data_IF_665139238172
#
_entry.id   IF_665139238172
#
_cell.length_a   1.000
_cell.length_b   1.000
_cell.length_c   1.000
_cell.angle_alpha   90.00
_cell.angle_beta   90.00
_cell.angle_gamma   90.00
#
_symmetry.space_group_name_H-M   'P 1'
#
loop_
_entity.id
_entity.type
_entity.pdbx_description
1 polymer ?
#
# COMPACT_ATOMS: atom_id res chain seq x y z
N UNK A 1 36.61 21.71 -23.31
CA UNK A 1 36.81 20.48 -23.01
C UNK A 1 35.53 20.02 -22.46
N UNK A 2 34.94 18.87 -22.80
CA UNK A 2 33.51 18.68 -21.91
C UNK A 2 33.61 18.97 -20.44
N UNK A 3 32.75 19.49 -19.81
CA UNK A 3 31.90 19.60 -18.57
C UNK A 3 31.34 18.52 -18.17
N UNK A 4 31.85 17.38 -16.83
CA UNK A 4 31.19 16.79 -16.48
C UNK A 4 30.44 16.72 -14.97
N UNK A 5 29.13 16.90 -14.68
CA UNK A 5 28.61 17.46 -13.34
C UNK A 5 27.35 16.54 -13.15
N UNK A 6 27.37 16.02 -11.97
CA UNK A 6 26.32 15.47 -11.16
C UNK A 6 24.99 16.35 -11.37
N UNK A 7 23.79 15.46 -11.52
CA UNK A 7 22.81 15.69 -11.12
C UNK A 7 21.76 14.93 -10.72
N UNK A 8 20.78 15.50 -9.70
CA UNK A 8 19.89 15.07 -8.89
C UNK A 8 18.52 15.44 -9.95
N UNK A 9 18.02 14.45 -10.62
CA UNK A 9 16.60 14.26 -11.33
C UNK A 9 15.57 14.69 -10.49
N UNK A 10 14.21 15.30 -10.96
CA UNK A 10 12.93 15.14 -10.02
C UNK A 10 12.53 14.70 -9.62
N UNK A 11 11.56 14.73 -8.10
CA UNK A 11 11.06 13.54 -8.05
C UNK A 11 9.66 13.04 -9.31
N UNK A 12 9.92 11.57 -9.36
CA UNK A 12 9.10 11.00 -10.31
C UNK A 12 7.17 11.21 -10.19
N UNK A 13 7.05 11.69 -9.27
CA UNK A 13 5.76 11.90 -8.63
C UNK A 13 5.08 13.11 -9.03
N UNK A 14 5.51 14.26 -9.96
CA UNK A 14 5.36 15.26 -10.31
C UNK A 14 6.01 15.46 -11.88
N UNK A 15 7.11 14.71 -12.34
CA UNK A 15 7.26 14.66 -13.54
C UNK A 15 7.09 13.23 -14.15
N UNK A 16 6.80 13.35 -15.37
CA UNK A 16 6.50 12.33 -15.76
C UNK A 16 7.38 11.42 -17.38
N UNK A 17 8.13 12.68 -17.70
CA UNK A 17 9.25 12.57 -18.74
C UNK A 17 10.54 12.48 -17.89
N UNK A 18 11.25 11.76 -18.84
CA UNK A 18 12.62 11.18 -18.85
C UNK A 18 13.94 12.02 -19.96
N UNK A 19 14.90 12.55 -19.24
CA UNK A 19 15.97 13.11 -20.16
C UNK A 19 16.61 12.04 -21.27
N UNK A 20 16.34 12.16 -22.94
CA UNK A 20 16.59 11.33 -23.74
C UNK A 20 18.69 11.60 -24.24
N UNK A 21 18.54 10.99 -24.91
CA UNK A 21 19.90 11.00 -25.55
C UNK A 21 20.63 12.04 -26.48
N UNK A 22 19.75 13.16 -26.54
CA UNK A 22 19.84 13.91 -27.55
C UNK A 22 20.97 15.08 -26.90
N UNK A 23 21.29 16.09 -27.60
CA UNK A 23 22.05 17.53 -27.70
C UNK A 23 21.54 18.41 -27.51
N UNK A 24 21.07 18.75 -26.53
CA UNK A 24 19.97 20.45 -26.00
C UNK A 24 21.19 21.13 -26.45
N UNK A 25 20.41 22.58 -26.94
CA UNK A 25 21.55 24.09 -26.33
C UNK A 25 20.71 24.45 -25.59
N UNK A 26 21.65 24.58 -23.99
CA UNK A 26 21.26 25.89 -23.17
C UNK A 26 20.79 27.25 -23.57
N UNK A 27 19.84 27.27 -22.86
CA UNK A 27 19.57 28.98 -22.48
C UNK A 27 18.96 29.60 -21.54
N UNK A 28 19.87 30.82 -20.79
CA UNK A 28 19.82 31.48 -19.32
C UNK A 28 18.18 31.98 -19.21
N UNK A 29 17.55 31.57 -18.40
CA UNK A 29 16.10 32.05 -18.35
C UNK A 29 15.51 32.50 -16.59
N UNK A 30 16.87 33.26 -16.24
CA UNK A 30 17.07 33.80 -15.32
C UNK A 30 16.42 32.95 -13.88
N UNK A 31 15.43 33.46 -12.72
CA UNK A 31 15.01 32.87 -12.42
C UNK A 31 13.60 31.67 -12.09
N UNK A 32 13.59 31.71 -13.80
CA UNK A 32 12.79 30.51 -14.08
C UNK A 32 11.05 30.85 -13.60
N UNK A 33 10.55 31.91 -12.84
CA UNK A 33 9.79 32.17 -12.21
C UNK A 33 8.64 32.13 -12.99
N UNK A 34 8.52 32.92 -14.10
CA UNK A 34 7.98 33.10 -14.97
C UNK A 34 8.04 33.01 -16.59
N UNK A 35 7.21 32.41 -17.63
CA UNK A 35 7.19 32.18 -19.06
C UNK A 35 8.47 32.99 -19.68
N UNK A 36 9.13 32.51 -20.20
CA UNK A 36 10.08 33.12 -21.18
C UNK A 36 10.43 32.84 -22.52
N UNK A 37 9.86 33.21 -23.60
CA UNK A 37 9.92 32.97 -24.66
C UNK A 37 11.50 32.75 -25.57
N UNK A 38 12.25 33.29 -24.85
CA UNK A 38 13.94 32.79 -25.46
C UNK A 38 14.35 31.48 -25.09
N UNK A 39 13.90 30.55 -24.55
CA UNK A 39 14.06 28.99 -24.12
C UNK A 39 13.01 27.73 -24.84
N UNK A 40 12.40 28.50 -26.50
CA UNK A 40 11.86 27.46 -27.15
C UNK A 40 12.49 26.72 -27.86
N UNK A 41 12.30 25.21 -27.60
CA UNK A 41 13.67 24.36 -28.18
C UNK A 41 14.52 24.43 -27.81
N UNK A 42 15.18 24.94 -25.86
CA UNK A 42 16.39 24.91 -25.86
C UNK A 42 15.85 23.99 -24.44
N UNK A 43 16.98 23.67 -23.31
CA UNK A 43 17.18 23.90 -21.78
C UNK A 43 16.89 24.98 -21.58
N UNK A 44 15.98 25.36 -20.49
CA UNK A 44 16.22 26.40 -19.67
C UNK A 44 17.15 26.00 -18.64
N UNK A 45 17.98 27.30 -18.34
CA UNK A 45 19.24 27.45 -17.22
C UNK A 45 18.67 28.13 -16.37
N UNK A 46 17.83 28.12 -15.16
CA UNK A 46 16.99 28.80 -13.87
C UNK A 46 18.03 28.34 -12.45
N UNK A 47 17.98 29.56 -12.54
CA UNK A 47 18.51 29.71 -10.83
C UNK A 47 18.01 29.06 -9.47
N UNK A 48 18.26 28.33 -8.66
CA UNK A 48 17.31 28.42 -7.55
C UNK A 48 17.18 29.06 -7.02
N UNK A 49 15.74 29.11 -5.51
CA UNK A 49 15.21 30.51 -5.33
C UNK A 49 14.01 31.38 -6.49
N UNK A 50 13.77 32.15 -5.57
CA UNK A 50 12.25 32.76 -6.19
C UNK A 50 11.10 32.50 -6.23
N UNK A 51 10.93 30.86 -6.21
CA UNK A 51 9.38 30.17 -6.48
C UNK A 51 9.66 29.45 -6.00
N UNK A 52 8.50 28.34 -5.98
CA UNK A 52 8.78 26.67 -6.16
C UNK A 52 9.16 25.99 -7.24
N UNK A 53 9.76 24.80 -7.03
CA UNK A 53 10.36 24.44 -8.02
C UNK A 53 10.12 23.97 -8.73
N UNK A 54 8.79 23.47 -8.86
CA UNK A 54 7.28 23.34 -9.70
C UNK A 54 6.70 24.17 -10.64
N UNK A 55 6.92 25.62 -10.12
CA UNK A 55 6.49 26.93 -10.31
C UNK A 55 7.50 27.13 -11.48
N UNK A 56 8.69 27.23 -11.44
CA UNK A 56 9.93 27.19 -12.49
C UNK A 56 9.50 26.23 -13.88
N UNK A 57 9.71 24.82 -13.39
CA UNK A 57 9.61 24.03 -14.46
C UNK A 57 8.24 24.04 -15.37
N UNK A 58 6.99 24.15 -14.42
CA UNK A 58 5.34 24.79 -14.80
C UNK A 58 5.98 26.22 -16.06
N UNK A 59 5.93 27.12 -15.50
CA UNK A 59 7.03 28.29 -16.21
C UNK A 59 7.28 28.22 -18.08
N UNK A 60 8.54 27.22 -17.08
CA UNK A 60 9.31 26.66 -19.19
C UNK A 60 8.60 25.91 -19.59
N UNK A 61 7.79 25.12 -19.08
CA UNK A 61 7.02 24.61 -19.93
C UNK A 61 5.86 24.52 -20.65
N UNK A 62 5.59 26.11 -19.83
CA UNK A 62 4.81 26.83 -21.10
C UNK A 62 5.47 28.04 -21.96
N UNK A 63 6.80 27.75 -21.25
CA UNK A 63 7.42 28.40 -22.34
C UNK A 63 7.87 27.73 -23.98
N UNK A 64 7.38 26.34 -24.00
CA UNK A 64 7.77 24.75 -24.95
C UNK A 64 9.33 25.21 -24.83
N UNK A 65 10.22 24.76 -23.59
CA UNK A 65 11.17 24.51 -23.25
C UNK A 65 11.43 23.03 -23.41
N UNK A 66 12.45 22.39 -24.15
CA UNK A 66 13.04 20.65 -24.04
C UNK A 66 13.17 20.10 -22.72
N UNK A 67 13.32 20.92 -21.61
CA UNK A 67 14.16 20.66 -20.42
C UNK A 67 14.40 21.48 -18.96
N UNK A 68 14.52 21.49 -18.15
CA UNK A 68 14.60 22.32 -17.53
C UNK A 68 15.99 21.86 -16.19
N UNK A 69 16.94 22.83 -16.41
CA UNK A 69 18.04 22.51 -15.43
C UNK A 69 18.22 23.61 -14.51
N UNK A 70 17.82 23.58 -13.16
CA UNK A 70 17.80 24.63 -12.36
C UNK A 70 19.14 24.43 -10.96
N UNK A 71 19.92 25.45 -10.75
CA UNK A 71 21.41 25.55 -10.69
C UNK A 71 21.47 25.87 -8.86
N UNK A 72 22.20 25.36 -8.23
CA UNK A 72 22.17 25.53 -6.97
C UNK A 72 22.97 27.29 -6.86
N UNK A 73 22.58 27.50 -5.98
CA UNK A 73 23.38 29.17 -5.66
C UNK A 73 24.98 28.60 -4.94
N UNK A 74 26.12 29.35 -5.27
CA UNK A 74 27.22 29.44 -4.53
C UNK A 74 26.96 28.82 -3.24
N UNK A 75 27.59 27.88 -2.73
CA UNK A 75 27.90 26.96 -1.57
C UNK A 75 26.96 26.08 -1.42
N UNK A 76 25.63 26.16 -2.46
CA UNK A 76 24.39 25.78 -1.70
C UNK A 76 24.97 23.98 -2.22
N UNK A 77 23.92 22.63 -1.90
CA UNK A 77 23.90 21.60 -1.60
C UNK A 77 23.09 21.52 -3.29
N UNK A 78 23.10 20.47 -4.04
CA UNK A 78 21.72 19.71 -5.07
C UNK A 78 21.13 19.38 -3.94
N UNK A 79 19.79 19.76 -3.96
CA UNK A 79 18.31 19.90 -2.92
C UNK A 79 17.55 18.84 -4.22
N UNK A 80 16.67 18.01 -3.62
CA UNK A 80 15.65 17.49 -4.09
C UNK A 80 14.30 18.28 -4.58
N UNK A 81 13.96 18.40 -5.76
CA UNK A 81 12.99 18.99 -6.35
C UNK A 81 11.82 18.60 -6.38
N UNK A 82 11.13 19.01 -4.84
CA UNK A 82 9.58 18.92 -5.20
C UNK A 82 8.65 19.71 -4.94
N UNK A 83 7.40 19.25 -5.17
CA UNK A 83 6.31 19.97 -5.28
C UNK A 83 5.59 20.19 -3.41
N UNK A 84 4.98 21.70 -3.80
CA UNK A 84 4.70 22.02 -2.43
C UNK A 84 3.01 22.58 -2.46
N UNK A 85 2.14 21.61 -1.64
CA UNK A 85 0.59 21.76 -1.82
C UNK A 85 -0.12 20.90 -2.97
N UNK A 86 -1.00 22.09 -3.43
CA UNK A 86 -1.51 21.40 -4.18
C UNK A 86 -0.86 21.49 -5.62
N UNK A 87 0.27 21.73 -5.92
CA UNK A 87 1.35 21.55 -6.90
C UNK A 87 1.72 20.18 -7.46
N UNK A 88 1.37 19.55 -5.78
CA UNK A 88 1.69 18.11 -6.16
C UNK A 88 0.45 17.27 -7.09
N UNK A 89 -0.44 17.49 -7.19
CA UNK A 89 -1.55 16.99 -8.12
C UNK A 89 -1.64 17.24 -9.74
N UNK A 90 -0.82 17.90 -9.82
CA UNK A 90 -0.34 18.81 -11.19
C UNK A 90 0.98 17.51 -11.55
N UNK A 91 0.62 16.95 -12.74
CA UNK A 91 1.95 15.98 -13.10
C UNK A 91 2.57 17.12 -14.60
N UNK A 92 3.81 17.09 -14.60
CA UNK A 92 4.19 18.25 -15.78
C UNK A 92 5.17 17.56 -16.68
N UNK A 93 4.97 17.33 -18.21
CA UNK A 93 5.61 16.40 -19.29
C UNK A 93 6.39 16.82 -19.69
N UNK A 94 7.65 17.51 -18.67
CA UNK A 94 8.82 17.94 -18.89
C UNK A 94 10.05 17.32 -18.12
N UNK A 95 11.61 17.30 -18.99
CA UNK A 95 12.14 16.57 -17.64
C UNK A 95 13.33 17.40 -17.10
N UNK A 96 13.54 17.71 -16.34
CA UNK A 96 13.96 18.65 -15.28
C UNK A 96 15.01 17.89 -14.05
N UNK A 97 16.32 18.61 -14.04
CA UNK A 97 17.27 18.26 -12.79
C UNK A 97 17.72 19.53 -12.19
N UNK A 98 18.69 19.27 -11.12
CA UNK A 98 18.84 20.09 -10.22
C UNK A 98 20.57 19.63 -10.34
N UNK A 99 21.41 20.53 -10.95
CA UNK A 99 22.88 20.88 -10.93
C UNK A 99 23.65 21.82 -10.09
N UNK A 100 24.93 21.82 -9.66
CA UNK A 100 25.80 22.42 -9.50
C UNK A 100 25.79 23.93 -10.30
N UNK A 101 25.64 24.84 -9.93
CA UNK A 101 26.29 26.21 -10.74
C UNK A 101 27.85 25.93 -11.04
N UNK A 102 28.15 25.71 -12.46
CA UNK A 102 29.31 25.39 -12.91
C UNK A 102 29.56 26.56 -13.31
N UNK A 103 30.84 27.75 -12.96
CA UNK A 103 31.14 29.07 -13.07
C UNK A 103 31.52 29.17 -14.71
N UNK A 104 31.82 28.22 -15.22
CA UNK A 104 31.82 28.38 -16.38
C UNK A 104 31.25 28.21 -17.38
N UNK A 105 30.11 27.66 -17.39
CA UNK A 105 28.72 27.52 -18.48
C UNK A 105 28.04 28.49 -17.77
N UNK A 106 27.98 29.76 -16.36
CA UNK A 106 27.71 30.61 -16.68
C UNK A 106 27.92 31.89 -17.28
N UNK A 107 29.33 31.83 -16.88
CA UNK A 107 29.91 32.76 -17.51
C UNK A 107 29.89 32.56 -19.31
N UNK A 108 29.92 31.65 -19.86
CA UNK A 108 29.39 31.14 -21.21
C UNK A 108 28.00 31.43 -21.65
N UNK A 109 27.41 31.53 -20.90
CA UNK A 109 25.69 31.98 -21.22
C UNK A 109 25.92 33.36 -21.13
N UNK A 110 27.00 34.23 -20.15
CA UNK A 110 26.44 35.39 -20.18
C UNK A 110 27.29 36.50 -21.08
N UNK A 111 28.45 35.57 -21.60
CA UNK A 111 29.28 35.98 -23.17
C UNK A 111 28.63 35.79 -24.16
N UNK A 112 27.42 35.16 -23.94
CA UNK A 112 26.78 34.77 -25.44
C UNK A 112 27.54 33.81 -26.26
N UNK A 113 28.14 32.80 -25.46
CA UNK A 113 28.82 31.72 -26.21
C UNK A 113 27.62 30.12 -26.10
N UNK A 114 27.47 29.64 -27.29
CA UNK A 114 26.65 28.28 -27.11
C UNK A 114 27.20 27.30 -26.36
N UNK A 115 26.09 26.94 -25.52
CA UNK A 115 26.84 25.86 -24.26
C UNK A 115 25.55 24.54 -24.68
N UNK A 116 26.14 23.36 -25.22
CA UNK A 116 25.25 22.31 -25.50
C UNK A 116 25.20 21.19 -24.07
N UNK A 117 24.23 20.74 -23.93
CA UNK A 117 24.21 19.69 -22.73
C UNK A 117 23.75 18.30 -23.80
N UNK A 118 24.20 16.98 -23.09
CA UNK A 118 24.39 15.93 -23.00
C UNK A 118 23.97 15.18 -22.02
N UNK A 119 23.07 14.32 -21.54
CA UNK A 119 22.85 13.19 -21.00
C UNK A 119 23.03 11.87 -21.21
N UNK A 120 23.46 11.52 -19.96
CA UNK A 120 24.15 9.99 -19.55
C UNK A 120 23.79 9.65 -18.43
N UNK A 121 23.44 8.14 -18.80
CA UNK A 121 23.09 7.43 -17.03
C UNK A 121 24.62 6.83 -17.07
N UNK A 122 25.24 6.71 -16.13
CA UNK A 122 26.74 6.52 -15.79
C UNK A 122 26.38 5.46 -14.71
N UNK A 123 26.34 4.06 -15.14
CA UNK A 123 26.12 2.72 -13.43
C UNK A 123 27.15 3.35 -12.23
N UNK A 124 26.42 3.00 -11.23
CA UNK A 124 27.31 3.01 -9.80
C UNK A 124 26.93 2.20 -9.09
N UNK A 125 28.43 1.31 -9.05
CA UNK A 125 28.23 0.20 -7.30
C UNK A 125 26.73 0.43 -6.53
N UNK A 126 26.18 -0.30 -6.26
CA UNK A 126 25.42 0.33 -5.22
C UNK A 126 25.38 0.24 -3.91
N UNK A 127 25.26 1.89 -3.13
CA UNK A 127 26.25 2.10 -2.07
C UNK A 127 26.23 1.71 -0.79
N UNK A 128 24.70 0.88 -0.73
CA UNK A 128 24.46 0.38 0.53
C UNK A 128 23.74 -1.03 0.52
N UNK A 129 24.45 -1.82 1.39
CA UNK A 129 24.36 -3.00 1.75
C UNK A 129 23.75 -2.87 3.28
N UNK A 130 22.82 -3.47 3.78
CA UNK A 130 22.91 -4.14 5.27
C UNK A 130 23.05 -5.64 5.62
N UNK A 131 23.50 -5.23 7.15
CA UNK A 131 23.33 -6.89 7.93
C UNK A 131 22.44 -6.90 8.52
N UNK A 132 21.28 -7.73 8.63
CA UNK A 132 20.06 -7.57 9.84
C UNK A 132 20.57 -8.16 10.85
N UNK A 133 19.31 -8.29 11.83
CA UNK A 133 19.67 -8.37 13.46
C UNK A 133 20.04 -10.29 13.32
N UNK A 134 20.00 -10.74 12.59
CA UNK A 134 20.52 -12.25 12.18
C UNK A 134 22.07 -11.66 11.87
N UNK A 135 22.76 -11.20 11.34
CA UNK A 135 24.22 -11.33 10.74
C UNK A 135 24.34 -10.93 9.91
N UNK A 136 22.85 -11.38 8.79
CA UNK A 136 22.87 -11.85 7.41
C UNK A 136 22.81 -10.51 6.37
N UNK A 137 23.47 -10.93 5.27
CA UNK A 137 23.54 -9.38 4.53
C UNK A 137 22.39 -9.46 3.43
N UNK A 138 21.30 -8.40 3.57
CA UNK A 138 20.31 -7.96 2.83
C UNK A 138 20.46 -6.87 2.01
N UNK A 139 19.61 -7.08 1.00
CA UNK A 139 19.17 -6.27 -0.33
C UNK A 139 18.36 -4.83 0.58
N UNK A 140 19.00 -3.33 0.27
CA UNK A 140 18.50 -2.41 0.73
C UNK A 140 16.90 -1.51 0.03
N UNK A 141 16.77 -2.74 -0.93
CA UNK A 141 15.87 -1.95 -2.24
C UNK A 141 16.23 -0.95 -2.91
N UNK A 142 15.11 -0.32 -3.67
CA UNK A 142 15.44 1.65 -4.36
C UNK A 142 15.23 2.46 -3.90
N UNK A 143 16.37 3.54 -3.51
CA UNK A 143 15.71 4.42 -3.13
C UNK A 143 16.06 5.41 -4.26
N UNK A 144 14.44 5.59 -4.08
CA UNK A 144 13.65 6.52 -5.36
C UNK A 144 14.20 8.11 -5.21
N UNK A 145 14.27 8.43 -3.82
CA UNK A 145 15.65 9.58 -4.12
C UNK A 145 16.55 9.61 -3.35
N UNK A 146 17.53 10.78 -2.95
CA UNK A 146 18.65 10.79 -1.80
C UNK A 146 18.59 10.65 -0.79
N UNK A 147 17.79 10.22 0.25
CA UNK A 147 17.51 10.32 1.40
C UNK A 147 18.20 9.29 2.39
N UNK A 148 18.31 9.42 3.41
CA UNK A 148 18.94 8.85 4.38
C UNK A 148 17.64 8.12 5.31
N UNK A 149 16.43 8.56 4.81
CA UNK A 149 15.26 8.20 5.33
C UNK A 149 14.96 7.07 5.06
N UNK A 150 15.28 5.93 3.80
CA UNK A 150 15.42 4.48 3.38
C UNK A 150 16.38 3.74 4.09
N UNK A 151 17.75 4.35 4.81
CA UNK A 151 18.17 3.52 5.60
C UNK A 151 17.26 3.73 6.93
N UNK A 152 16.86 4.24 7.18
CA UNK A 152 16.06 4.43 8.67
C UNK A 152 14.86 3.64 8.72
N UNK A 153 14.16 3.70 7.52
CA UNK A 153 12.99 2.50 7.41
C UNK A 153 13.47 0.94 7.41
N UNK A 154 14.72 1.14 6.65
CA UNK A 154 15.29 -0.20 6.86
C UNK A 154 15.79 -1.03 7.74
N UNK A 155 16.17 0.19 8.47
CA UNK A 155 16.41 -0.80 9.63
C UNK A 155 15.35 -0.61 10.98
N UNK A 156 14.13 0.15 10.51
CA UNK A 156 12.74 -0.12 11.72
C UNK A 156 12.15 -1.00 11.10
N UNK A 157 12.32 -1.65 9.83
CA UNK A 157 12.00 -3.16 9.35
C UNK A 157 12.48 -4.10 9.94
N UNK A 158 13.90 -3.87 10.19
CA UNK A 158 14.73 -5.31 10.55
C UNK A 158 14.00 -5.37 12.29
N UNK A 159 13.91 -4.41 12.88
CA UNK A 159 13.44 -4.50 14.54
C UNK A 159 11.94 -5.87 13.97
N UNK A 160 10.97 -5.12 13.33
CA UNK A 160 9.87 -5.88 12.76
C UNK A 160 10.36 -7.32 12.32
N UNK A 161 10.87 -7.15 11.81
CA UNK A 161 11.42 -8.58 11.37
C UNK A 161 11.87 -9.69 12.51
N UNK A 162 13.14 -9.18 13.25
CA UNK A 162 13.04 -10.01 14.48
C UNK A 162 12.55 -9.93 15.62
N UNK A 163 11.25 -9.14 15.53
CA UNK A 163 9.93 -9.30 16.45
C UNK A 163 8.95 -10.61 16.18
N UNK A 164 8.77 -10.28 15.00
CA UNK A 164 8.12 -11.59 14.21
C UNK A 164 9.26 -12.98 14.15
N UNK A 165 10.00 -13.05 14.07
CA UNK A 165 10.80 -14.27 14.02
C UNK A 165 10.17 -14.71 15.47
N UNK A 166 10.66 -13.65 16.63
CA UNK A 166 10.35 -14.00 17.90
C UNK A 166 8.33 -14.67 18.02
N UNK A 167 7.95 -13.89 17.69
CA UNK A 167 6.17 -14.33 17.72
C UNK A 167 6.48 -16.12 16.88
N UNK A 168 7.26 -15.73 16.22
CA UNK A 168 6.93 -17.32 14.97
C UNK A 168 7.47 -18.67 16.21
N UNK A 169 8.11 -18.36 17.14
CA UNK A 169 8.59 -19.33 18.00
C UNK A 169 7.84 -19.75 18.81
N UNK A 170 6.73 -18.65 18.88
CA UNK A 170 5.68 -19.36 19.83
C UNK A 170 4.80 -20.66 19.64
N UNK A 171 4.84 -21.44 20.74
CA UNK A 171 4.20 -22.77 20.43
C UNK A 171 2.78 -22.76 19.89
N UNK A 172 2.69 -23.57 18.36
CA UNK A 172 1.51 -23.48 17.51
C UNK A 172 1.66 -25.09 16.70
N UNK A 173 0.28 -25.39 16.97
CA UNK A 173 0.24 -26.11 15.56
C UNK A 173 0.00 -25.75 14.50
N UNK A 174 1.20 -26.06 13.34
CA UNK A 174 1.21 -25.32 12.13
C UNK A 174 0.55 -26.50 11.42
N UNK A 175 0.11 -25.93 10.35
CA UNK A 175 -0.37 -26.40 8.87
C UNK A 175 0.28 -25.88 8.27
N UNK A 176 1.14 -26.53 6.72
CA UNK A 176 1.92 -26.04 5.97
C UNK A 176 0.72 -25.91 4.82
N UNK A 177 0.38 -25.02 4.23
CA UNK A 177 -0.90 -24.60 2.96
C UNK A 177 0.15 -24.69 1.55
N UNK A 178 1.17 -23.51 1.20
CA UNK A 178 1.60 -23.23 0.73
C UNK A 178 2.87 -23.46 0.94
N UNK A 179 4.14 -24.16 0.17
CA UNK A 179 5.87 -23.65 0.62
C UNK A 179 6.22 -23.54 -0.50
N UNK A 180 6.56 -22.18 -0.78
CA UNK A 180 7.07 -21.65 -1.84
C UNK A 180 6.51 -21.81 -3.31
N UNK A 181 5.10 -21.91 -3.26
CA UNK A 181 4.20 -22.29 -4.49
C UNK A 181 4.04 -20.80 -5.39
N UNK A 182 4.11 -20.98 -6.65
CA UNK A 182 4.07 -20.03 -7.58
C UNK A 182 3.00 -19.76 -7.90
N UNK A 183 2.07 -18.51 -7.38
CA UNK A 183 1.02 -17.62 -7.45
C UNK A 183 1.07 -17.23 -9.18
N UNK A 184 -0.11 -17.54 -9.76
CA UNK A 184 0.02 -16.57 -10.86
C UNK A 184 -1.21 -17.00 -11.79
N UNK A 185 -1.72 -16.62 -12.79
CA UNK A 185 -2.83 -16.44 -13.85
C UNK A 185 -4.28 -16.49 -12.67
N UNK A 186 -5.31 -17.13 -13.07
CA UNK A 186 -6.69 -17.24 -12.83
C UNK A 186 -7.05 -18.06 -11.75
N UNK A 187 -6.12 -19.10 -11.54
CA UNK A 187 -6.15 -20.23 -10.77
C UNK A 187 -5.49 -19.76 -9.20
N UNK A 188 -4.29 -19.09 -9.49
CA UNK A 188 -2.99 -18.27 -8.20
C UNK A 188 -2.81 -19.87 -7.51
N UNK A 189 -2.40 -19.66 -6.43
CA UNK A 189 -1.79 -20.46 -5.55
C UNK A 189 -2.75 -22.08 -4.87
N UNK A 190 -3.15 -22.40 -5.31
CA UNK A 190 -4.67 -23.79 -4.59
C UNK A 190 -3.83 -25.11 -3.58
N UNK A 191 -3.84 -24.97 -2.70
CA UNK A 191 -3.53 -26.29 -1.83
C UNK A 191 -4.99 -26.91 -0.80
N UNK A 192 -5.27 -28.25 -0.93
CA UNK A 192 -6.01 -28.89 -0.07
C UNK A 192 -5.37 -29.56 1.09
N UNK A 193 -6.08 -28.98 2.24
CA UNK A 193 -4.93 -29.35 3.68
C UNK A 193 -6.19 -30.10 4.36
N UNK A 194 -5.49 -31.13 5.48
CA UNK A 194 -6.20 -31.79 6.59
C UNK A 194 -6.38 -31.03 7.82
N UNK A 195 -7.26 -30.68 8.27
CA UNK A 195 -7.31 -29.77 9.85
C UNK A 195 -7.36 -31.09 10.78
N UNK A 196 -7.13 -30.80 11.77
CA UNK A 196 -7.21 -31.54 13.34
C UNK A 196 -8.31 -31.40 13.55
N UNK A 197 -8.81 -32.75 14.30
CA UNK A 197 -10.13 -33.06 14.58
C UNK A 197 -11.08 -31.79 15.43
N UNK A 198 -10.26 -31.64 16.51
CA UNK A 198 -10.30 -30.87 17.38
C UNK A 198 -10.01 -29.01 17.24
N UNK A 199 -10.56 -28.65 16.06
CA UNK A 199 -10.54 -27.07 16.21
C UNK A 199 -11.05 -26.22 17.44
N UNK A 200 -12.14 -26.52 17.55
CA UNK A 200 -12.67 -26.33 18.96
C UNK A 200 -11.93 -26.01 20.32
N UNK A 201 -10.91 -26.45 20.30
CA UNK A 201 -9.61 -26.82 21.27
C UNK A 201 -8.28 -25.12 20.84
N UNK A 202 -8.28 -25.03 19.97
CA UNK A 202 -8.17 -23.61 19.39
C UNK A 202 -8.68 -22.44 19.37
N UNK A 203 -8.40 -21.59 20.24
CA UNK A 203 -9.02 -19.86 20.10
C UNK A 203 -8.21 -18.88 19.67
N UNK A 204 -7.23 -19.09 19.16
CA UNK A 204 -6.42 -18.26 18.08
C UNK A 204 -5.84 -18.85 16.93
N UNK A 205 -6.26 -17.89 15.47
CA UNK A 205 -5.75 -18.70 14.09
C UNK A 205 -4.66 -17.71 13.89
N UNK A 206 -3.75 -17.69 13.63
CA UNK A 206 -2.63 -16.61 12.85
C UNK A 206 -2.24 -17.14 11.30
N UNK A 207 -2.34 -16.80 10.45
CA UNK A 207 -2.33 -16.76 9.26
C UNK A 207 -0.47 -16.16 9.24
N UNK A 208 0.73 -16.99 9.05
CA UNK A 208 2.04 -16.99 8.33
C UNK A 208 2.19 -16.57 6.61
N UNK A 209 2.15 -15.39 6.14
CA UNK A 209 2.20 -15.30 5.08
C UNK A 209 3.43 -14.63 4.58
N UNK A 210 4.09 -15.23 3.24
CA UNK A 210 4.98 -14.69 2.87
C UNK A 210 4.76 -14.48 1.40
N UNK A 211 5.63 -13.60 0.74
CA UNK A 211 5.68 -13.43 -0.52
C UNK A 211 6.89 -12.71 -1.28
N UNK A 212 7.88 -13.80 -2.08
CA UNK A 212 8.99 -13.40 -2.39
C UNK A 212 9.08 -13.67 -3.92
N UNK A 213 10.09 -12.83 -4.70
CA UNK A 213 10.13 -13.19 -6.00
C UNK A 213 10.11 -14.34 -6.48
N UNK A 214 10.33 -14.98 -7.83
CA UNK A 214 10.39 -16.23 -8.00
C UNK A 214 12.06 -16.40 -8.43
N UNK A 215 12.96 -15.29 -8.21
CA UNK A 215 14.24 -15.21 -8.65
C UNK A 215 14.72 -14.93 -7.11
N UNK A 216 16.17 -14.96 -6.81
CA UNK A 216 16.85 -14.15 -6.14
C UNK A 216 17.06 -12.75 -5.86
N UNK A 217 16.46 -12.04 -7.03
CA UNK A 217 16.92 -10.64 -6.87
C UNK A 217 15.69 -9.61 -6.91
N UNK A 218 15.04 -8.66 -6.59
CA UNK A 218 14.10 -8.01 -6.98
C UNK A 218 13.53 -7.73 -8.06
N UNK A 219 14.72 -7.77 -8.71
CA UNK A 219 14.26 -7.26 -10.27
C UNK A 219 13.75 -8.72 -10.85
N UNK A 220 13.59 -9.77 -10.42
CA UNK A 220 12.52 -10.96 -10.74
C UNK A 220 10.96 -10.54 -10.22
N UNK A 221 10.61 -9.91 -9.07
CA UNK A 221 9.45 -9.69 -9.06
C UNK A 221 8.67 -8.62 -9.51
N UNK A 222 7.33 -9.26 -9.63
CA UNK A 222 6.46 -8.51 -10.34
C UNK A 222 6.82 -6.68 -10.07
N UNK A 223 6.66 -5.97 -10.72
CA UNK A 223 6.59 -4.59 -10.72
C UNK A 223 5.68 -3.69 -10.04
N UNK A 224 4.09 -4.57 -10.15
CA UNK A 224 3.13 -3.78 -9.70
C UNK A 224 3.02 -4.45 -7.79
N UNK A 225 2.42 -3.29 -7.51
CA UNK A 225 1.53 -3.66 -6.21
C UNK A 225 -0.04 -4.16 -6.70
N UNK A 226 -0.44 -5.54 -6.25
CA UNK A 226 -1.65 -5.57 -6.15
C UNK A 226 -2.33 -6.15 -5.33
N UNK A 227 -3.72 -6.16 -4.82
CA UNK A 227 -4.53 -7.01 -4.18
C UNK A 227 -4.05 -8.54 -4.61
N UNK A 228 -3.85 -9.21 -3.45
CA UNK A 228 -3.88 -10.66 -2.66
C UNK A 228 -4.67 -11.07 -2.01
N UNK A 229 -5.60 -12.37 -2.06
CA UNK A 229 -6.54 -12.36 -1.02
C UNK A 229 -6.43 -14.17 -0.89
N UNK A 230 -6.66 -14.13 -0.10
CA UNK A 230 -6.55 -15.59 0.56
C UNK A 230 -8.15 -16.34 0.51
N UNK A 231 -8.52 -17.37 0.24
CA UNK A 231 -9.88 -17.72 0.10
C UNK A 231 -10.25 -19.19 0.84
N UNK A 232 -10.90 -19.53 1.62
CA UNK A 232 -11.10 -20.89 2.21
C UNK A 232 -12.43 -21.29 1.38
N UNK A 233 -12.30 -23.00 1.77
CA UNK A 233 -13.79 -23.79 1.02
C UNK A 233 -13.06 -25.12 1.63
N UNK A 234 -13.90 -25.38 2.58
CA UNK A 234 -13.65 -26.91 3.15
C UNK A 234 -15.67 -27.63 2.82
N UNK A 235 -16.60 -27.54 2.61
CA UNK A 235 -17.78 -27.59 1.82
C UNK A 235 -18.25 -26.89 0.55
N UNK A 236 -17.72 -27.66 -0.48
CA UNK A 236 -18.08 -26.47 -1.61
C UNK A 236 -19.41 -26.32 -2.21
N UNK A 237 -20.47 -26.90 -0.93
CA UNK A 237 -21.76 -27.02 -0.91
C UNK A 237 -22.23 -25.75 0.16
N UNK A 238 -21.52 -25.61 0.59
CA UNK A 238 -21.32 -24.73 2.59
C UNK A 238 -21.22 -23.42 2.25
N UNK A 239 -22.56 -22.74 3.32
CA UNK A 239 -22.58 -21.11 3.00
C UNK A 239 -21.03 -20.60 3.35
N UNK A 240 -19.71 -21.05 3.79
CA UNK A 240 -18.84 -20.67 3.57
C UNK A 240 -17.42 -20.87 2.78
N UNK A 241 -17.93 -21.93 1.88
CA UNK A 241 -16.87 -22.04 0.54
C UNK A 241 -16.45 -20.45 -0.11
N UNK A 242 -15.54 -19.84 -0.23
CA UNK A 242 -14.85 -19.13 -1.31
C UNK A 242 -14.92 -17.50 0.03
N UNK A 243 -15.21 -17.70 1.20
CA UNK A 243 -15.47 -16.64 1.58
C UNK A 243 -13.66 -16.15 1.98
N UNK A 244 -13.18 -15.16 2.42
CA UNK A 244 -11.92 -14.61 2.72
C UNK A 244 -11.76 -14.61 4.16
N UNK A 245 -10.42 -15.41 4.13
CA UNK A 245 -9.39 -15.44 5.19
C UNK A 245 -8.16 -14.17 5.58
N UNK A 246 -7.93 -13.63 4.59
CA UNK A 246 -6.97 -12.89 4.97
C UNK A 246 -6.58 -11.99 3.59
N UNK A 247 -6.24 -10.83 3.30
CA UNK A 247 -5.58 -9.88 2.40
C UNK A 247 -4.59 -9.30 2.45
N UNK A 248 -3.69 -9.57 1.48
CA UNK A 248 -2.47 -8.44 1.35
C UNK A 248 -2.38 -7.51 0.20
N UNK A 249 -1.21 -6.43 -0.18
CA UNK A 249 -1.07 -6.04 -0.83
C UNK A 249 0.57 -6.16 -1.25
N UNK A 250 0.44 -6.57 -2.62
CA UNK A 250 1.95 -7.22 -3.02
C UNK A 250 2.83 -5.79 -3.29
N UNK A 251 4.09 -5.55 -2.61
CA UNK A 251 5.05 -4.70 -2.92
C UNK A 251 5.85 -4.58 -4.18
N UNK A 252 6.31 -3.44 -4.54
CA UNK A 252 6.54 -2.91 -6.27
C UNK A 252 7.88 -3.33 -5.93
N UNK A 253 8.04 -4.39 -6.66
CA UNK A 253 9.27 -4.82 -7.21
C UNK A 253 10.47 -6.04 -5.95
N UNK A 254 9.47 -5.76 -5.02
CA UNK A 254 10.60 -6.38 -3.57
C UNK A 254 10.22 -7.72 -3.31
N UNK A 255 10.91 -8.19 -3.04
CA UNK A 255 10.68 -9.58 -2.27
C UNK A 255 10.97 -10.24 -1.01
N UNK A 256 10.78 -9.23 -0.16
CA UNK A 256 11.07 -9.45 1.83
C UNK A 256 9.73 -9.35 2.36
N UNK A 257 8.51 -9.58 2.07
CA UNK A 257 7.38 -9.54 2.62
C UNK A 257 7.07 -10.51 3.72
N UNK A 258 6.86 -10.90 4.75
CA UNK A 258 6.31 -11.81 5.25
C UNK A 258 5.25 -10.99 6.58
N UNK A 259 4.36 -11.57 6.93
CA UNK A 259 3.53 -11.41 7.57
C UNK A 259 2.68 -12.48 8.82
N UNK A 260 2.38 -11.80 10.17
CA UNK A 260 1.34 -12.99 10.85
C UNK A 260 0.31 -12.18 11.59
N UNK A 261 -0.84 -12.58 10.82
CA UNK A 261 -2.28 -11.76 10.58
C UNK A 261 -2.93 -12.64 11.84
N UNK A 262 -3.53 -12.01 12.84
CA UNK A 262 -4.57 -12.59 13.76
C UNK A 262 -5.54 -12.90 12.94
N UNK A 263 -6.35 -14.28 12.43
CA UNK A 263 -7.68 -14.15 12.05
C UNK A 263 -8.27 -15.54 12.76
N UNK A 264 -8.42 -15.21 14.15
CA UNK A 264 -9.27 -15.97 15.39
C UNK A 264 -10.80 -15.77 14.82
N UNK A 265 -11.03 -14.97 15.20
CA UNK A 265 -12.62 -14.73 14.91
C UNK A 265 -12.76 -15.52 13.43
N UNK A 266 -12.14 -15.68 12.35
CA UNK A 266 -12.83 -16.67 11.49
C UNK A 266 -12.17 -17.92 11.71
N UNK A 267 -11.96 -18.20 12.64
CA UNK A 267 -12.15 -20.13 13.00
C UNK A 267 -13.04 -20.82 12.66
N UNK A 268 -14.40 -20.54 12.55
CA UNK A 268 -15.63 -21.05 12.16
C UNK A 268 -16.08 -21.35 10.48
N UNK A 269 -15.20 -20.71 9.87
CA UNK A 269 -14.99 -20.96 8.32
C UNK A 269 -14.06 -22.14 7.79
N UNK A 270 -13.43 -22.37 9.10
CA UNK A 270 -12.78 -23.91 8.74
C UNK A 270 -13.62 -24.91 9.42
N UNK A 271 -14.57 -25.12 8.75
CA UNK A 271 -16.08 -26.05 9.29
C UNK A 271 -16.20 -27.42 8.75
N UNK A 272 -14.83 -27.84 8.14
CA UNK A 272 -14.66 -29.20 7.77
C UNK A 272 -13.25 -29.85 8.19
N UNK A 273 -13.04 -31.10 7.95
CA UNK A 273 -11.63 -31.57 8.43
C UNK A 273 -10.98 -31.41 7.21
N UNK A 274 -11.23 -31.39 6.10
CA UNK A 274 -10.42 -31.08 5.00
C UNK A 274 -11.05 -29.70 4.29
N UNK A 275 -10.13 -29.03 4.38
CA UNK A 275 -10.22 -27.56 3.50
C UNK A 275 -9.39 -27.24 2.19
N UNK A 276 -9.53 -26.54 1.26
CA UNK A 276 -9.00 -25.74 0.13
C UNK A 276 -8.70 -24.61 0.10
N UNK A 277 -7.87 -24.24 0.19
CA UNK A 277 -7.05 -22.44 0.40
C UNK A 277 -6.77 -22.08 -1.24
N UNK A 278 -7.33 -20.99 -1.63
CA UNK A 278 -6.92 -20.24 -2.68
C UNK A 278 -6.54 -18.97 -2.59
N UNK A 279 -5.23 -19.33 -2.75
CA UNK A 279 -4.73 -17.69 -2.73
C UNK A 279 -4.42 -16.95 -3.75
N UNK A 280 -4.78 -16.03 -4.79
CA UNK A 280 -4.78 -15.25 -5.59
C UNK A 280 -4.77 -13.85 -5.81
N UNK A 281 -4.35 -13.12 -6.82
CA UNK A 281 -4.23 -12.00 -7.12
C UNK A 281 -4.71 -11.63 -8.84
N UNK A 282 -4.72 -10.39 -8.96
CA UNK A 282 -5.31 -10.01 -10.79
C UNK A 282 -4.55 -10.95 -11.70
N UNK A 283 -5.06 -12.05 -12.61
CA UNK A 283 -4.61 -12.93 -13.52
C UNK A 283 -3.71 -13.06 -14.12
N UNK A 284 -3.77 -11.26 -14.62
CA UNK A 284 -2.34 -10.84 -15.31
C UNK A 284 -1.33 -10.26 -15.10
N UNK A 285 -1.53 -10.37 -13.78
CA UNK A 285 0.16 -9.77 -13.38
C UNK A 285 1.05 -10.96 -13.36
N UNK A 286 2.09 -10.29 -13.04
CA UNK A 286 3.72 -11.13 -12.79
C UNK A 286 3.42 -12.24 -11.69
N UNK A 287 4.08 -12.78 -11.66
CA UNK A 287 4.08 -13.92 -11.09
C UNK A 287 4.73 -13.72 -9.79
N UNK A 288 4.09 -14.30 -8.38
CA UNK A 288 4.93 -14.63 -7.04
C UNK A 288 4.92 -15.78 -6.41
N UNK A 289 6.15 -16.12 -5.48
CA UNK A 289 6.36 -16.94 -4.88
C UNK A 289 5.32 -16.48 -3.38
N UNK A 290 4.50 -17.72 -2.95
CA UNK A 290 3.63 -17.58 -1.91
C UNK A 290 4.02 -18.84 -1.07
N UNK A 291 4.54 -18.41 0.00
CA UNK A 291 4.34 -19.72 1.29
C UNK A 291 3.37 -18.73 2.45
N UNK A 292 2.53 -20.06 2.78
CA UNK A 292 1.43 -19.94 3.85
C UNK A 292 1.45 -20.79 4.97
N UNK A 293 1.49 -20.56 6.44
CA UNK A 293 0.97 -21.70 6.99
C UNK A 293 -0.26 -20.81 7.98
N UNK A 294 -1.13 -22.01 8.47
CA UNK A 294 -2.22 -21.86 9.49
C UNK A 294 -1.43 -22.16 11.00
N UNK A 295 -1.46 -21.34 11.80
CA UNK A 295 -0.95 -21.24 13.28
C UNK A 295 -2.10 -21.21 13.85
N UNK A 296 -2.23 -22.58 14.32
CA UNK A 296 -3.16 -22.47 15.61
C UNK A 296 -2.74 -22.87 17.01
N UNK A 297 -2.98 -22.27 18.28
CA UNK A 297 -2.92 -21.76 19.44
C UNK A 297 -3.90 -21.82 20.39
N UNK A 298 -3.37 -21.60 21.62
CA UNK A 298 -4.19 -21.60 22.74
C UNK A 298 -3.58 -20.61 23.56
N UNK A 299 -4.40 -19.51 23.77
CA UNK A 299 -4.07 -18.09 24.20
C UNK A 299 -3.62 -18.39 25.72
N UNK A 300 -1.91 -18.10 26.23
CA UNK A 300 -1.19 -18.30 27.27
C UNK A 300 -2.50 -17.16 28.58
N UNK A 301 -2.90 -17.98 28.91
CA UNK A 301 -3.85 -17.40 30.70
C UNK A 301 -2.69 -17.87 31.55
N UNK A 302 -2.80 -16.62 32.00
CA UNK A 302 -1.90 -16.37 33.39
C UNK A 302 -3.23 -16.49 34.51
N UNK A 303 -4.73 -15.95 34.20
CA UNK A 303 -5.83 -15.85 35.40
C UNK A 303 -6.66 -16.51 34.70
N UNK A 304 -7.17 -17.88 35.37
CA UNK A 304 -7.87 -18.86 35.31
C UNK A 304 -9.29 -18.69 35.62
N UNK A 305 -9.40 -17.01 36.27
CA UNK A 305 -10.93 -16.55 36.02
C UNK A 305 -11.34 -15.68 35.08
N UNK A 306 -10.60 -15.40 33.89
CA UNK A 306 -11.75 -15.12 32.91
C UNK A 306 -12.09 -15.82 31.89
N UNK A 307 -13.28 -15.70 31.39
CA UNK A 307 -14.22 -16.81 30.65
C UNK A 307 -13.38 -16.70 29.14
N UNK A 308 -13.70 -17.21 28.46
CA UNK A 308 -12.69 -17.64 27.55
C UNK A 308 -13.49 -17.79 26.06
N UNK A 309 -14.45 -16.49 25.88
CA UNK A 309 -15.22 -16.69 24.67
C UNK A 309 -14.85 -17.08 23.43
N UNK A 310 -15.21 -17.82 22.18
CA UNK A 310 -14.78 -18.31 21.38
C UNK A 310 -15.49 -18.34 20.32
N UNK A 311 -14.95 -18.10 18.94
CA UNK A 311 -16.23 -17.56 17.93
C UNK A 311 -16.92 -18.87 17.66
N UNK A 312 -17.53 -19.07 17.25
CA UNK A 312 -18.53 -20.47 16.98
C UNK A 312 -19.19 -20.38 15.68
N UNK A 313 -19.42 -19.02 15.13
CA UNK A 313 -20.06 -18.58 13.94
C UNK A 313 -20.19 -17.58 13.28
N UNK A 314 -19.98 -17.99 12.38
CA UNK A 314 -19.86 -16.58 11.43
C UNK A 314 -21.22 -16.36 10.88
N UNK A 315 -21.43 -14.96 10.27
CA UNK A 315 -22.33 -14.43 9.11
C UNK A 315 -22.22 -13.38 8.47
N UNK A 316 -21.99 -13.71 6.80
CA UNK A 316 -21.95 -12.25 5.78
C UNK A 316 -22.76 -10.85 6.21
N UNK A 317 -22.21 -10.65 6.04
CA UNK A 317 -23.00 -9.11 5.49
C UNK A 317 -23.24 -8.34 4.43
N UNK A 318 -21.79 -7.21 4.31
CA UNK A 318 -21.70 -6.74 2.88
C UNK A 318 -20.37 -6.99 2.29
N UNK A 319 -20.75 -6.72 1.19
CA UNK A 319 -19.08 -6.63 0.25
C UNK A 319 -18.72 -5.25 -0.29
N UNK A 320 -18.01 -5.08 -0.83
CA UNK A 320 -17.52 -3.99 -1.41
C UNK A 320 -17.98 -3.64 -2.89
N UNK A 321 -17.63 -2.82 -3.61
CA UNK A 321 -17.96 -2.44 -5.14
C UNK A 321 -17.52 -1.06 -5.46
N UNK A 322 -17.71 -0.36 -6.65
CA UNK A 322 -17.85 0.62 -7.41
C UNK A 322 -18.23 1.91 -6.53
N UNK A 323 -17.32 2.56 -6.09
CA UNK A 323 -17.57 3.80 -5.40
C UNK A 323 -17.91 5.18 -5.87
N UNK A 324 -19.22 4.63 -6.36
CA UNK A 324 -19.85 5.85 -7.05
C UNK A 324 -21.33 6.55 -6.97
N UNK A 325 -22.16 7.46 -7.75
CA UNK A 325 -23.37 8.16 -7.19
C UNK A 325 -24.20 6.89 -6.59
N UNK A 326 -23.92 5.90 -7.02
CA UNK A 326 -25.01 4.39 -6.42
C UNK A 326 -24.34 3.39 -5.65
N UNK A 327 -23.08 3.89 -5.13
CA UNK A 327 -22.46 3.00 -3.94
C UNK A 327 -23.39 2.86 -2.86
N UNK A 328 -24.18 3.45 -1.91
CA UNK A 328 -24.85 3.66 -0.95
C UNK A 328 -26.24 3.36 -1.13
N UNK A 329 -26.49 3.13 -2.13
CA UNK A 329 -27.99 2.44 -2.88
C UNK A 329 -27.94 0.96 -2.82
N UNK A 330 -27.00 0.78 -3.19
CA UNK A 330 -27.10 -1.19 -3.34
C UNK A 330 -26.79 -1.74 -1.35
N UNK A 331 -26.83 -1.04 -0.48
CA UNK A 331 -26.52 -1.60 1.01
C UNK A 331 -28.21 -1.71 1.45
N UNK A 332 -29.12 -2.38 1.16
CA UNK A 332 -30.26 -2.66 2.07
C UNK A 332 -30.13 -2.93 4.07
N UNK A 333 -31.13 -2.21 4.61
CA UNK A 333 -30.71 -2.96 6.13
C UNK A 333 -31.01 -4.67 6.22
N UNK A 334 -30.06 -5.12 7.06
CA UNK A 334 -30.24 -6.29 6.71
C UNK A 334 -30.61 -6.85 8.12
N UNK A 335 -31.52 -7.67 8.58
CA UNK A 335 -32.28 -8.27 9.31
C UNK A 335 -31.31 -9.23 10.33
N UNK A 336 -30.56 -9.18 11.59
CA UNK A 336 -29.93 -10.32 12.35
C UNK A 336 -30.27 -10.39 13.51
N UNK A 337 -30.44 -12.04 13.85
CA UNK A 337 -31.41 -12.63 14.82
C UNK A 337 -29.86 -13.23 15.66
N UNK A 338 -30.16 -12.93 16.82
CA UNK A 338 -28.86 -13.19 18.00
C UNK A 338 -28.67 -14.95 18.58
N UNK A 339 -28.16 -15.75 17.84
CA UNK A 339 -27.85 -17.22 18.76
C UNK A 339 -28.02 -17.64 20.11
N UNK A 340 -28.79 -17.98 20.53
CA UNK A 340 -29.23 -17.85 22.56
C UNK A 340 -27.85 -18.34 23.05
N UNK A 341 -26.79 -18.98 22.23
CA UNK A 341 -25.61 -19.27 22.73
C UNK A 341 -24.63 -17.65 23.17
N UNK A 342 -24.86 -16.85 22.63
CA UNK A 342 -23.94 -15.88 22.03
C UNK A 342 -23.71 -15.07 23.43
N UNK A 343 -22.56 -14.37 23.34
CA UNK A 343 -22.06 -13.66 24.80
C UNK A 343 -21.50 -12.58 24.22
N UNK A 344 -21.02 -12.32 22.78
CA UNK A 344 -20.00 -11.29 22.59
C UNK A 344 -20.51 -12.04 20.98
N UNK A 345 -21.12 -10.39 20.20
CA UNK A 345 -21.24 -10.33 18.70
C UNK A 345 -20.20 -9.45 18.38
N UNK A 346 -19.09 -9.66 17.41
CA UNK A 346 -17.93 -8.94 16.90
C UNK A 346 -18.69 -8.56 15.25
N UNK A 347 -18.25 -7.39 15.31
CA UNK A 347 -18.39 -6.90 13.81
C UNK A 347 -17.05 -7.11 12.93
N UNK A 348 -16.75 -7.97 12.27
CA UNK A 348 -15.26 -8.20 11.49
C UNK A 348 -15.32 -7.48 10.00
N UNK A 349 -14.80 -6.70 9.46
CA UNK A 349 -14.31 -6.23 8.05
C UNK A 349 -12.81 -6.00 7.49
N UNK A 350 -12.76 -6.70 6.78
CA UNK A 350 -11.76 -6.04 5.60
C UNK A 350 -11.76 -5.32 4.63
N UNK A 351 -11.25 -4.15 4.48
CA UNK A 351 -11.53 -2.91 3.23
C UNK A 351 -10.32 -2.28 3.38
N UNK A 352 -10.67 -2.32 1.96
CA UNK A 352 -9.24 -1.32 1.25
C UNK A 352 -10.11 -0.93 -0.01
N UNK A 353 -9.95 0.24 -0.44
CA UNK A 353 -10.45 1.40 -1.52
C UNK A 353 -8.92 1.74 -2.41
N UNK A 354 -9.95 1.70 -3.70
CA UNK A 354 -8.86 0.99 -4.67
C UNK A 354 -9.08 2.06 -5.58
N UNK A 355 -8.21 2.79 -6.68
CA UNK A 355 -8.68 3.36 -8.49
C UNK A 355 -8.24 4.71 -7.88
N UNK A 356 -8.44 5.55 -8.90
CA UNK A 356 -8.01 7.13 -9.07
C UNK A 356 -9.33 7.82 -10.23
N UNK A 357 -10.23 8.62 -9.63
CA UNK A 357 -10.78 9.22 -10.44
C UNK A 357 -10.34 10.83 -10.11
N UNK A 358 -11.47 11.87 -10.98
CA UNK A 358 -11.29 13.41 -10.61
C UNK A 358 -11.10 13.65 -8.98
N UNK A 359 -11.33 13.12 -7.93
CA UNK A 359 -11.26 13.66 -6.69
C UNK A 359 -10.10 12.40 -5.99
N UNK A 360 -9.42 12.18 -6.86
CA UNK A 360 -8.34 11.38 -6.50
C UNK A 360 -8.88 9.88 -5.71
N UNK A 361 -10.06 9.46 -5.86
CA UNK A 361 -11.00 8.39 -4.93
C UNK A 361 -10.30 7.26 -5.23
N UNK A 362 -10.73 6.25 -4.56
CA UNK A 362 -10.34 5.50 -4.22
C UNK A 362 -8.85 4.86 -3.23
N UNK A 363 -7.96 4.82 -4.14
CA UNK A 363 -6.73 4.94 -3.36
C UNK A 363 -5.94 6.12 -2.60
N UNK A 364 -6.16 7.04 -2.76
CA UNK A 364 -5.84 8.40 -2.73
C UNK A 364 -6.81 9.53 -2.09
N UNK A 365 -7.94 9.59 -1.96
CA UNK A 365 -8.57 10.23 -1.15
C UNK A 365 -8.96 9.32 -0.10
N UNK A 366 -9.48 10.06 1.28
CA UNK A 366 -10.56 9.85 2.47
C UNK A 366 -11.58 9.47 2.60
N UNK A 367 -11.84 8.47 2.37
CA UNK A 367 -12.72 7.41 2.40
C UNK A 367 -13.27 7.28 4.01
N UNK A 368 -14.88 6.73 4.58
CA UNK A 368 -14.83 6.52 5.39
C UNK A 368 -16.38 5.93 5.12
N UNK A 369 -16.16 4.36 6.26
CA UNK A 369 -17.02 3.44 5.80
C UNK A 369 -17.74 3.13 7.45
N UNK A 370 -19.10 3.11 7.39
CA UNK A 370 -20.06 2.90 8.82
C UNK A 370 -21.03 1.82 8.48
N UNK A 371 -21.04 1.59 9.92
CA UNK A 371 -21.85 0.63 9.81
C UNK A 371 -23.02 1.46 11.72
N UNK A 372 -24.19 1.23 11.24
CA UNK A 372 -25.34 1.44 11.49
C UNK A 372 -25.90 0.19 12.63
N UNK A 373 -25.90 0.37 13.79
CA UNK A 373 -26.44 -0.40 14.28
C UNK A 373 -27.80 0.08 14.92
N UNK A 374 -29.35 -0.95 14.70
CA UNK A 374 -29.97 -0.25 15.38
C UNK A 374 -30.17 1.21 14.82
N UNK A 375 -30.00 2.09 13.48
CA UNK A 375 -29.84 2.81 13.45
C UNK A 375 -29.32 3.53 14.43
N UNK A 376 -28.23 2.94 15.38
CA UNK A 376 -27.33 4.31 15.83
C UNK A 376 -25.80 4.34 14.78
N UNK A 377 -25.50 5.63 14.85
CA UNK A 377 -24.14 5.85 14.07
C UNK A 377 -22.56 5.78 14.99
N UNK A 378 -22.48 4.69 15.41
CA UNK A 378 -21.41 4.75 16.64
C UNK A 378 -20.06 3.79 15.71
N UNK A 379 -20.34 3.24 14.71
CA UNK A 379 -19.23 2.42 14.06
C UNK A 379 -18.56 3.10 12.53
N UNK A 380 -17.66 3.51 13.17
CA UNK A 380 -17.09 4.31 11.89
C UNK A 380 -15.54 4.12 11.68
N UNK A 381 -15.07 3.82 10.23
CA UNK A 381 -13.72 3.40 10.17
C UNK A 381 -13.25 4.79 8.99
N UNK A 382 -12.16 5.72 9.43
CA UNK A 382 -11.49 6.57 8.35
C UNK A 382 -10.35 6.15 8.29
N UNK A 383 -10.07 6.40 6.64
CA UNK A 383 -8.34 6.27 6.27
C UNK A 383 -7.65 7.60 5.77
N UNK A 384 -8.01 8.61 7.09
CA UNK A 384 -7.24 9.69 7.03
C UNK A 384 -5.67 9.47 6.79
N UNK A 385 -4.93 8.58 6.78
CA UNK A 385 -3.77 8.98 5.97
C UNK A 385 -3.96 8.49 4.38
N UNK A 386 -4.60 8.40 3.86
CA UNK A 386 -5.18 8.15 2.39
C UNK A 386 -4.49 9.48 1.80
N UNK A 387 -3.30 9.60 0.47
CA UNK A 387 -3.20 10.73 0.13
C UNK A 387 -1.63 11.26 0.71
N UNK A 388 -1.82 10.99 2.09
CA UNK A 388 -0.61 11.30 2.83
C UNK A 388 0.96 11.07 2.13
N UNK A 389 1.75 12.39 2.14
CA UNK A 389 3.16 11.93 1.11
C UNK A 389 3.89 10.74 2.08
N UNK A 390 3.67 10.33 3.68
CA UNK A 390 4.31 9.40 3.86
C UNK A 390 3.96 8.24 4.46
N UNK A 391 2.56 7.98 4.88
CA UNK A 391 1.45 7.33 5.47
C UNK A 391 1.84 5.93 5.37
N UNK A 392 2.45 5.67 4.23
CA UNK A 392 2.79 3.84 4.72
C UNK A 392 4.03 4.06 5.34
N UNK A 393 4.72 5.10 5.10
CA UNK A 393 6.52 4.50 5.60
C UNK A 393 6.33 4.67 7.50
N UNK A 394 5.26 5.00 7.86
CA UNK A 394 5.11 5.35 9.07
C UNK A 394 4.55 3.86 9.92
N UNK A 395 3.92 2.99 8.60
CA UNK A 395 3.54 1.75 9.18
C UNK A 395 4.79 0.87 8.66
N UNK A 396 5.88 1.20 8.40
CA UNK A 396 6.89 0.12 8.40
C UNK A 396 7.52 -0.69 9.77
N UNK A 397 7.39 0.10 10.94
CA UNK A 397 7.37 -0.83 11.88
C UNK A 397 6.46 -1.96 12.25
N UNK A 398 5.54 -2.06 11.51
CA UNK A 398 4.23 -2.49 11.67
C UNK A 398 4.39 -3.56 10.36
N UNK A 399 5.01 -3.76 9.75
CA UNK A 399 5.90 -4.71 8.62
C UNK A 399 5.68 -4.19 7.10
N UNK A 400 5.41 -3.01 6.55
CA UNK A 400 5.28 -2.40 5.52
C UNK A 400 6.75 -2.42 4.99
N UNK A 401 6.65 -2.89 3.71
CA UNK A 401 8.10 -3.07 2.96
C UNK A 401 8.87 -2.23 2.86
N UNK A 402 9.88 -1.82 3.42
CA UNK A 402 10.13 -0.45 2.71
C UNK A 402 11.62 -0.35 1.38
N UNK A 403 11.80 0.70 0.95
CA UNK A 403 12.45 0.67 -0.15
C UNK A 403 11.74 0.01 -1.52
N UNK A 404 10.91 -0.17 -1.52
CA UNK A 404 10.42 -0.77 -2.53
C UNK A 404 10.82 0.18 -3.88
N UNK A 405 10.33 -0.16 -5.31
CA UNK A 405 10.74 0.20 -6.59
C UNK A 405 9.52 1.40 -7.58
N UNK A 406 8.38 1.38 -6.77
CA UNK A 406 7.43 2.38 -6.56
C UNK A 406 7.01 3.76 -5.83
N UNK A 407 5.97 3.76 -5.56
CA UNK A 407 5.05 5.13 -5.21
C UNK A 407 5.17 4.53 -3.36
N UNK A 408 5.65 3.47 -2.84
CA UNK A 408 5.45 3.01 -1.62
C UNK A 408 5.61 3.39 -0.15
N UNK A 409 5.64 4.88 -0.22
CA UNK A 409 5.42 5.75 0.39
C UNK A 409 4.28 6.36 0.95
N UNK A 410 3.34 6.44 0.02
CA UNK A 410 2.42 7.61 0.01
C UNK A 410 1.22 6.80 1.34
N UNK A 411 0.31 7.32 1.92
CA UNK A 411 -0.78 6.85 2.18
C UNK A 411 -1.82 6.24 1.47
N UNK A 412 -2.56 5.24 1.62
CA UNK A 412 -3.72 5.17 0.47
C UNK A 412 -5.06 4.81 1.55
N UNK A 413 -5.64 4.10 0.98
CA UNK A 413 -7.35 3.79 1.29
C UNK A 413 -7.16 2.79 1.94
N UNK A 414 -6.45 2.71 3.30
CA UNK A 414 -6.91 1.36 4.29
C UNK A 414 -5.61 0.20 3.84
N UNK A 415 -5.22 0.76 2.93
CA UNK A 415 -3.64 -0.42 3.04
C UNK A 415 -2.42 0.31 2.64
N UNK A 416 -1.08 -0.59 2.75
CA UNK A 416 0.14 -0.09 1.99
C UNK A 416 0.94 -1.19 1.15
N UNK A 417 1.35 -0.97 0.21
CA UNK A 417 2.32 -1.84 -0.32
C UNK A 417 2.92 -2.68 0.62
N UNK A 418 3.18 -4.07 0.08
CA UNK A 418 3.97 -4.79 1.04
C UNK A 418 3.38 -4.97 2.07
N UNK A 419 2.27 -4.88 2.58
CA UNK A 419 1.69 -5.06 3.86
C UNK A 419 0.42 -5.55 3.68
N UNK A 420 0.43 -6.33 5.43
CA UNK A 420 -0.92 -7.26 4.93
C UNK A 420 -2.49 -6.49 5.30
N UNK A 421 -3.33 -6.50 5.37
CA UNK A 421 -4.59 -5.60 5.27
C UNK A 421 -5.36 -6.17 6.59
N UNK A 422 -5.11 -5.12 7.98
CA UNK A 422 -5.53 -5.69 9.27
C UNK A 422 -6.75 -5.63 8.85
N UNK A 423 -7.80 -6.22 9.72
CA UNK A 423 -9.43 -6.29 9.83
C UNK A 423 -9.60 -5.31 10.57
N UNK A 424 -10.93 -4.93 10.21
CA UNK A 424 -11.48 -3.62 11.15
C UNK A 424 -11.90 -4.57 12.20
N UNK A 425 -12.25 -4.90 13.20
CA UNK A 425 -12.67 -5.38 14.48
C UNK A 425 -13.45 -4.32 15.72
N UNK A 426 -14.53 -4.81 16.03
CA UNK A 426 -15.65 -3.69 17.18
C UNK A 426 -16.54 -4.67 17.68
N UNK A 427 -16.21 -4.58 19.28
CA UNK A 427 -17.27 -5.17 20.06
C UNK A 427 -18.62 -4.39 20.02
N UNK A 428 -19.55 -4.79 19.32
CA UNK A 428 -21.14 -4.44 18.90
C UNK A 428 -22.03 -4.93 20.04
N UNK A 429 -21.77 -5.74 21.25
CA UNK A 429 -22.64 -6.56 21.83
C UNK A 429 -23.82 -5.77 22.43
N UNK A 430 -23.51 -4.34 23.22
CA UNK A 430 -24.15 -3.20 23.79
C UNK A 430 -24.59 -2.41 22.84
N UNK A 431 -24.79 -3.16 21.68
CA UNK A 431 -25.99 -1.80 20.79
C UNK A 431 -26.26 -2.57 20.00
N UNK A 432 -26.99 -3.96 20.20
CA UNK A 432 -27.15 -5.10 20.18
C UNK A 432 -28.53 -5.78 20.93
N UNK A 433 -29.67 -5.95 20.87
CA UNK A 433 -30.45 -6.80 21.25
C UNK A 433 -30.27 -8.39 21.40
N UNK A 434 -29.57 -8.73 22.52
CA UNK A 434 -29.47 -9.89 22.46
C UNK A 434 -30.57 -11.33 22.80
N UNK A 435 -31.53 -10.83 22.88
CA UNK A 435 -33.01 -11.59 22.66
C UNK A 435 -33.14 -12.54 21.73
N UNK A 436 -33.21 -13.54 21.32
CA UNK A 436 -33.59 -14.60 20.17
C UNK A 436 -34.84 -14.04 19.73
N UNK A 437 -35.64 -13.56 20.46
CA UNK A 437 -37.03 -13.00 19.70
C UNK A 437 -36.76 -11.63 19.14
N UNK A 438 -35.90 -11.18 19.34
CA UNK A 438 -36.28 -9.79 18.75
C UNK A 438 -34.78 -9.42 17.49
N UNK A 439 -34.91 -9.35 16.52
CA UNK A 439 -34.55 -8.56 15.24
C UNK A 439 -33.80 -7.29 15.33
N UNK A 440 -32.24 -7.52 15.21
CA UNK A 440 -31.72 -6.48 15.10
C UNK A 440 -31.11 -5.76 13.92
N UNK A 441 -31.15 -4.42 13.29
CA UNK A 441 -30.96 -4.10 12.08
C UNK A 441 -29.43 -3.79 12.10
N UNK A 442 -29.25 -4.03 10.84
CA UNK A 442 -27.93 -3.53 10.47
C UNK A 442 -27.08 -2.83 9.37
N UNK A 443 -26.86 -2.12 9.28
CA UNK A 443 -26.77 -1.27 7.36
C UNK A 443 -25.52 -0.60 6.96
N UNK A 444 -24.73 -0.50 6.55
CA UNK A 444 -23.38 -0.02 6.05
C UNK A 444 -23.77 0.60 4.58
N UNK A 445 -22.93 1.55 4.96
CA UNK A 445 -22.50 3.10 3.66
C UNK A 445 -21.21 3.32 3.90
N UNK A 446 -20.39 4.15 2.56
CA UNK A 446 -19.20 4.51 2.97
C UNK A 446 -19.22 5.99 1.96
N UNK A 447 -18.61 6.99 2.09
CA UNK A 447 -18.90 8.22 2.38
C UNK A 447 -17.29 9.20 1.28
N UNK A 448 -17.52 9.68 0.97
CA UNK A 448 -16.65 10.77 0.66
C UNK A 448 -16.31 12.25 0.73
N UNK A 449 -15.67 13.22 1.90
CA UNK A 449 -16.60 13.94 2.18
C UNK A 449 -17.47 14.39 3.36
N UNK A 450 -17.69 13.45 4.15
CA UNK A 450 -19.00 13.22 4.36
C UNK A 450 -20.35 12.97 3.56
N UNK A 451 -20.56 12.90 1.91
CA UNK A 451 -21.31 12.90 1.57
C UNK A 451 -21.00 11.57 0.10
N UNK A 452 -22.48 11.05 -0.14
CA UNK A 452 -22.17 9.72 -0.97
C UNK A 452 -21.57 10.16 -2.06
N UNK A 453 -20.41 8.94 -2.72
CA UNK A 453 -19.37 9.84 -3.62
C UNK A 453 -19.94 9.69 -5.13
N UNK A 454 -19.86 10.70 -5.48
CA UNK A 454 -20.07 11.47 -6.90
C UNK A 454 -18.96 11.38 -7.90
N UNK A 455 -18.30 11.09 -8.38
CA UNK A 455 -17.19 11.19 -9.15
C UNK A 455 -17.66 11.58 -10.68
N UNK A 456 -16.91 12.59 -11.66
CA UNK A 456 -17.40 12.70 -13.26
C UNK A 456 -16.72 12.17 -13.87
N UNK A 457 -15.59 11.23 -13.69
CA UNK A 457 -14.53 10.26 -14.13
C UNK A 457 -15.13 8.89 -14.17
N UNK A 458 -14.19 7.85 -14.79
CA UNK A 458 -14.29 6.54 -13.80
C UNK A 458 -13.88 6.44 -12.68
N UNK A 459 -14.85 5.47 -11.93
CA UNK A 459 -15.05 5.91 -10.42
C UNK A 459 -13.73 4.86 -9.66
N UNK A 460 -13.44 5.21 -8.97
CA UNK A 460 -12.58 4.05 -8.16
C UNK A 460 -13.83 2.70 -7.60
N UNK A 461 -12.94 1.70 -6.49
CA UNK A 461 -14.20 0.94 -5.92
C UNK A 461 -13.67 0.40 -4.76
N UNK A 462 -14.63 0.30 -3.77
CA UNK A 462 -13.66 -0.66 -2.82
C UNK A 462 -14.02 -2.09 -3.12
N UNK A 463 -13.10 -3.01 -2.05
CA UNK A 463 -12.79 -4.27 -2.05
C UNK A 463 -13.27 -4.43 -0.57
N UNK A 464 -14.18 -4.93 -0.43
CA UNK A 464 -15.10 -5.15 1.38
C UNK A 464 -15.53 -6.55 1.49
N UNK A 465 -15.06 -7.03 2.59
CA UNK A 465 -15.26 -8.27 3.15
C UNK A 465 -16.01 -7.98 4.65
N UNK A 466 -17.18 -8.21 4.69
CA UNK A 466 -17.87 -7.79 6.19
C UNK A 466 -18.43 -9.19 6.74
N UNK A 467 -18.48 -9.22 8.01
CA UNK A 467 -18.79 -10.45 8.92
C UNK A 467 -19.23 -10.40 10.15
N UNK A 468 -20.12 -10.55 10.82
CA UNK A 468 -20.72 -10.70 12.48
C UNK A 468 -20.45 -11.85 13.06
N UNK A 469 -19.38 -11.75 13.74
CA UNK A 469 -18.48 -13.31 14.57
C UNK A 469 -19.35 -13.28 15.86
N UNK A 470 -19.90 -14.35 16.18
CA UNK A 470 -20.49 -14.97 17.46
C UNK A 470 -19.66 -15.72 17.89
N UNK A 471 -19.64 -15.10 19.54
CA UNK A 471 -18.85 -15.76 20.38
C UNK A 471 -19.69 -16.46 21.71
N UNK A 472 -19.15 -17.36 21.85
CA UNK A 472 -19.82 -18.48 23.50
C UNK A 472 -18.90 -18.41 24.42
#
# INVERSE_FOLDING_TARGET
MPIIVKRLDARYDWLSMRWDHRTYLLTDAGDGCEPSPSVEGALAWVSEGGCSFFTKVQSMTKSNASGVLVYTLPGNPIQDMNCVGDECDTTLAIPAAMVHLEVSVAQALQFGQPVFVSFQYTPSPNFFVSIDHQGLLAEMGWFIYPSFSFINWQAQWFDFYADLQTKLQSPAKIISVFDKVLMQGEKGAVATVDLPLALSHFDKLELDASLSCPGRRDSSCAHWDHTVQLFVCCDPLGPHCNMELGRWITAFRRGTGRWLTDVSPLIPLLDGNRCTLTMKTVWWAMPWIASLNLRLSVSNKTDYRVETLRPFRVMALYNGGTFDKNYNKRFKPTEVHIPASTKKVELYAIITAHGYDDNHCGEFCVTSHNFLINNVFNNTLIFDSAGSPLGCTLRVKEGAVPNEHGTWLYGRGGWCDGLQVDPWRTDITTQLNMSEFNSNTIVYFGLFEGKDPNPSQDPGYIIMSSLLVFYK
#
